data_IF_074102383577
#
_entry.id   IF_074102383577
#
_cell.length_a   1.000
_cell.length_b   1.000
_cell.length_c   1.000
_cell.angle_alpha   90.00
_cell.angle_beta   90.00
_cell.angle_gamma   90.00
#
_symmetry.space_group_name_H-M   'P 1'
#
loop_
_entity.id
_entity.type
_entity.pdbx_description
1 polymer ?
#
# COMPACT_ATOMS: atom_id res chain seq x y z
N UNK A 1 2.01 1.56 -12.43
CA UNK A 1 3.20 2.22 -11.53
C UNK A 1 4.48 1.21 -12.07
N UNK A 2 4.76 0.73 -13.50
CA UNK A 2 5.78 0.00 -14.00
C UNK A 2 7.00 0.97 -14.28
N UNK A 3 6.36 1.92 -15.12
CA UNK A 3 7.47 3.33 -15.20
C UNK A 3 8.51 3.83 -13.92
N UNK A 4 7.61 4.29 -12.79
CA UNK A 4 8.36 4.79 -11.65
C UNK A 4 9.02 3.54 -11.45
N UNK A 5 8.31 2.23 -10.65
CA UNK A 5 9.38 1.11 -10.85
C UNK A 5 10.52 1.06 -11.04
N UNK A 6 10.74 1.63 -12.42
CA UNK A 6 12.03 1.27 -13.12
C UNK A 6 12.73 2.44 -12.97
N UNK A 7 12.31 3.60 -12.97
CA UNK A 7 13.33 4.82 -12.96
C UNK A 7 13.97 4.62 -11.28
N UNK A 8 13.31 3.92 -10.04
CA UNK A 8 13.85 4.05 -8.28
C UNK A 8 14.73 2.47 -9.10
N UNK A 9 14.37 1.53 -9.30
CA UNK A 9 15.30 0.40 -9.36
C UNK A 9 15.93 -0.03 -10.55
N UNK A 10 16.40 0.78 -11.45
CA UNK A 10 17.37 0.91 -12.50
C UNK A 10 18.66 0.63 -12.04
N UNK A 11 19.73 -0.47 -12.49
CA UNK A 11 20.72 -1.24 -11.97
C UNK A 11 21.16 -2.14 -10.95
N UNK A 12 19.82 -2.07 -10.18
CA UNK A 12 19.77 -3.48 -8.88
C UNK A 12 19.61 -4.57 -9.40
N UNK A 13 20.49 -6.21 -9.10
CA UNK A 13 20.08 -7.11 -9.64
C UNK A 13 19.00 -7.58 -9.36
N UNK A 14 18.42 -8.27 -10.46
CA UNK A 14 17.13 -9.00 -10.21
C UNK A 14 16.72 -9.80 -9.19
N UNK A 15 17.68 -10.62 -8.90
CA UNK A 15 17.81 -11.91 -7.56
C UNK A 15 17.38 -10.83 -5.97
N UNK A 16 18.29 -9.45 -5.85
CA UNK A 16 18.06 -8.81 -4.87
C UNK A 16 16.23 -8.51 -4.74
N UNK A 17 16.44 -7.95 -5.81
CA UNK A 17 14.41 -7.57 -6.29
C UNK A 17 13.82 -8.28 -5.69
N UNK A 18 13.91 -9.75 -6.47
CA UNK A 18 12.69 -11.10 -6.25
C UNK A 18 12.97 -10.87 -4.78
N UNK A 19 14.11 -11.14 -3.97
CA UNK A 19 14.18 -11.90 -2.13
C UNK A 19 13.30 -10.59 -1.58
N UNK A 20 13.72 -9.13 -1.73
CA UNK A 20 12.61 -8.28 -1.40
C UNK A 20 11.52 -8.16 -1.58
N UNK A 21 10.86 -8.50 -3.07
CA UNK A 21 9.43 -8.64 -2.89
C UNK A 21 9.00 -10.23 -2.24
N UNK A 22 9.63 -10.66 -2.07
CA UNK A 22 8.97 -12.15 -1.35
C UNK A 22 9.13 -11.92 0.09
N UNK A 23 10.29 -11.38 0.23
CA UNK A 23 10.12 -10.82 2.08
C UNK A 23 8.65 -9.90 1.82
N UNK A 24 8.72 -8.77 1.33
CA UNK A 24 7.36 -8.36 1.19
C UNK A 24 5.84 -8.97 1.56
N UNK A 25 5.63 -9.56 0.46
CA UNK A 25 4.74 -10.85 0.01
C UNK A 25 3.81 -11.44 1.62
N UNK A 26 5.65 -11.94 2.34
CA UNK A 26 5.11 -12.76 3.40
C UNK A 26 5.29 -11.57 4.48
N UNK A 27 5.20 -10.59 4.71
CA UNK A 27 5.04 -9.57 5.86
C UNK A 27 3.79 -9.14 5.56
N UNK A 28 3.59 -8.98 4.71
CA UNK A 28 2.04 -8.62 3.65
C UNK A 28 0.68 -10.06 4.30
N UNK A 29 1.49 -10.98 4.05
CA UNK A 29 0.27 -12.35 4.21
C UNK A 29 0.32 -12.65 6.21
N UNK A 30 1.45 -12.36 6.69
CA UNK A 30 1.30 -12.38 7.97
C UNK A 30 0.95 -11.42 9.25
N UNK A 31 0.59 -10.04 8.46
CA UNK A 31 -0.01 -8.81 8.99
C UNK A 31 -1.34 -9.54 8.44
N UNK A 32 -1.53 -9.21 7.31
CA UNK A 32 -3.36 -10.24 7.12
C UNK A 32 -3.85 -11.10 7.89
N UNK A 33 -2.80 -12.10 8.27
CA UNK A 33 -3.59 -13.01 9.05
C UNK A 33 -3.71 -12.65 10.61
N UNK A 34 -2.83 -12.08 11.06
CA UNK A 34 -2.85 -11.12 12.67
C UNK A 34 -3.63 -10.60 12.41
N UNK A 35 -4.79 -9.33 11.43
CA UNK A 35 -5.90 -8.62 11.53
C UNK A 35 -6.72 -9.64 11.15
N UNK A 36 -6.91 -10.67 10.50
CA UNK A 36 -8.20 -11.59 10.58
C UNK A 36 -8.09 -12.80 11.44
N UNK A 37 -7.66 -13.01 12.41
CA UNK A 37 -7.32 -14.02 12.93
C UNK A 37 -6.81 -13.75 14.63
N UNK A 38 -5.93 -12.84 14.93
CA UNK A 38 -5.00 -12.17 15.90
C UNK A 38 -4.03 -12.82 16.30
N UNK A 39 -3.57 -13.57 15.19
CA UNK A 39 -2.63 -14.72 15.46
C UNK A 39 -1.56 -14.48 14.29
N UNK A 40 -0.28 -15.32 13.85
CA UNK A 40 0.33 -15.21 12.83
C UNK A 40 1.55 -16.09 13.40
N UNK A 41 2.44 -16.86 12.37
CA UNK A 41 3.37 -17.50 12.82
C UNK A 41 4.58 -16.70 12.35
N UNK A 42 5.70 -16.28 12.85
CA UNK A 42 6.34 -15.42 11.90
C UNK A 42 7.98 -16.26 12.14
N UNK A 43 9.09 -15.92 10.96
CA UNK A 43 10.39 -16.29 11.17
C UNK A 43 10.98 -15.47 11.94
N UNK A 44 12.44 -16.23 11.94
CA UNK A 44 13.68 -14.51 12.34
C UNK A 44 13.74 -14.25 11.06
N UNK A 45 13.44 -13.91 10.03
CA UNK A 45 13.60 -12.68 9.15
C UNK A 45 12.00 -11.86 9.02
N UNK A 46 10.56 -12.16 9.34
CA UNK A 46 9.53 -11.36 9.15
C UNK A 46 9.60 -10.77 11.02
N UNK A 47 9.42 -11.41 12.08
CA UNK A 47 9.55 -11.36 13.52
C UNK A 47 9.46 -9.66 13.38
N UNK A 48 10.72 -9.35 13.25
CA UNK A 48 10.87 -7.69 13.58
C UNK A 48 9.79 -6.84 12.98
N UNK A 49 9.53 -7.24 11.22
CA UNK A 49 8.21 -6.39 11.18
C UNK A 49 7.31 -6.58 11.36
N UNK A 50 6.53 -7.91 12.12
CA UNK A 50 5.33 -7.77 12.79
C UNK A 50 4.90 -7.53 14.08
N UNK A 51 6.62 -7.30 14.79
CA UNK A 51 6.53 -6.03 16.21
C UNK A 51 6.63 -5.02 15.67
N UNK A 52 6.66 -4.86 14.51
CA UNK A 52 6.65 -3.22 14.23
C UNK A 52 4.84 -3.09 13.85
N UNK A 53 4.24 -4.04 13.26
CA UNK A 53 3.49 -3.84 13.19
C UNK A 53 2.06 -3.79 14.29
N UNK A 54 2.63 -4.83 15.14
CA UNK A 54 1.53 -4.70 16.29
C UNK A 54 1.77 -3.32 17.41
N UNK A 55 2.96 -2.77 17.12
CA UNK A 55 3.02 -1.53 17.35
C UNK A 55 2.16 -0.06 17.17
N UNK A 56 1.93 -0.53 15.99
CA UNK A 56 1.18 0.56 15.29
C UNK A 56 -0.49 0.50 15.44
N UNK A 57 -0.68 -0.90 15.54
CA UNK A 57 -2.21 -1.17 15.71
C UNK A 57 -2.29 -0.91 17.41
N UNK A 58 -1.55 -0.91 17.86
CA UNK A 58 -1.19 -0.48 19.48
C UNK A 58 -1.74 1.30 19.75
N UNK A 59 -0.64 1.49 18.22
CA UNK A 59 -0.74 3.25 18.58
C UNK A 59 -2.00 3.74 18.25
N UNK A 60 -2.31 2.96 16.96
CA UNK A 60 -3.23 3.66 16.26
C UNK A 60 -5.08 3.18 16.13
N UNK A 61 -5.03 1.92 16.55
CA UNK A 61 -6.15 1.66 16.87
C UNK A 61 -7.14 1.04 15.73
N UNK A 62 -6.30 0.62 14.65
CA UNK A 62 -7.38 0.96 13.58
C UNK A 62 -8.64 0.02 13.23
N UNK A 63 -9.53 0.34 12.72
CA UNK A 63 -10.96 -0.44 13.28
C UNK A 63 -10.96 -0.53 11.45
N UNK A 64 -10.42 -1.68 10.64
CA UNK A 64 -10.28 -2.10 9.32
C UNK A 64 -11.68 -3.00 9.03
N UNK A 65 -12.04 -2.16 7.60
CA UNK A 65 -13.17 -2.37 6.47
C UNK A 65 -13.12 -3.53 5.55
N UNK A 66 -11.89 -3.39 5.59
CA UNK A 66 -11.18 -4.08 4.16
C UNK A 66 -10.02 -4.36 4.38
N UNK A 67 -9.26 -5.54 4.22
CA UNK A 67 -7.69 -5.92 4.38
C UNK A 67 -7.62 -6.81 3.11
N UNK A 68 -6.61 -6.59 2.28
CA UNK A 68 -5.83 -7.10 1.06
C UNK A 68 -6.83 -7.05 0.10
N UNK A 69 -7.72 -5.94 0.04
CA UNK A 69 -9.10 -5.87 -0.96
C UNK A 69 -9.01 -5.77 -2.25
N UNK A 70 -9.53 -6.43 -3.04
CA UNK A 70 -9.36 -6.43 -4.54
C UNK A 70 -10.01 -4.90 -4.89
N UNK A 71 -10.12 -4.42 -5.57
CA UNK A 71 -10.97 -2.88 -5.89
C UNK A 71 -10.70 -2.42 -7.00
N UNK A 72 -11.13 -1.77 -7.61
CA UNK A 72 -11.17 -1.13 -9.04
C UNK A 72 -12.24 0.22 -8.97
N UNK A 73 -11.45 0.98 -10.18
CA UNK A 73 -12.14 2.56 -10.78
C UNK A 73 -12.91 1.81 -11.81
N UNK A 74 -14.59 2.77 -11.59
CA UNK A 74 -15.33 2.42 -12.33
C UNK A 74 -15.76 2.94 -13.70
N UNK A 75 -14.61 3.82 -13.85
CA UNK A 75 -14.68 4.58 -15.14
C UNK A 75 -13.07 4.72 -15.76
N UNK A 76 -12.36 4.92 -14.93
CA UNK A 76 -10.81 4.43 -15.73
C UNK A 76 -10.10 2.99 -15.85
N UNK A 77 -10.92 1.89 -15.34
CA UNK A 77 -10.74 0.73 -15.84
C UNK A 77 -9.45 0.25 -15.05
N UNK A 78 -8.68 0.51 -14.08
CA UNK A 78 -7.77 -0.32 -13.27
C UNK A 78 -8.85 -0.63 -12.28
N UNK A 79 -7.64 -1.80 -11.62
CA UNK A 79 -7.57 -2.22 -10.30
C UNK A 79 -6.48 -2.58 -9.77
N UNK A 80 -6.85 -3.05 -8.65
CA UNK A 80 -5.57 -3.75 -7.68
C UNK A 80 -6.08 -3.66 -5.77
N UNK A 81 -4.93 -4.34 -5.44
CA UNK A 81 -5.23 -4.83 -4.13
C UNK A 81 -4.97 -4.03 -2.81
N UNK A 82 -6.09 -3.08 -2.43
CA UNK A 82 -5.90 -1.81 -1.44
C UNK A 82 -5.42 -3.09 0.05
N UNK A 83 -4.27 -2.85 0.97
CA UNK A 83 -3.55 -3.10 1.86
C UNK A 83 -4.59 -3.46 2.81
N UNK A 84 -4.81 -1.89 2.99
CA UNK A 84 -5.86 -1.77 4.60
C UNK A 84 -6.62 -0.54 4.07
N UNK A 85 -8.13 -0.43 4.07
CA UNK A 85 -8.66 0.40 4.87
C UNK A 85 -9.55 0.45 5.22
N UNK A 86 -10.07 1.05 6.25
CA UNK A 86 -10.42 1.17 7.63
C UNK A 86 -10.75 3.29 8.31
N UNK A 87 -10.95 2.80 9.60
CA UNK A 87 -10.90 4.16 10.43
C UNK A 87 -9.42 3.88 11.44
N UNK A 88 -8.80 5.19 11.33
CA UNK A 88 -7.73 5.15 12.25
C UNK A 88 -8.23 6.13 13.05
N UNK A 89 -7.28 6.09 14.57
CA UNK A 89 -7.54 6.61 15.95
C UNK A 89 -6.16 7.63 16.00
N UNK A 90 -6.77 9.19 15.86
CA UNK A 90 -7.79 9.60 16.61
C UNK A 90 -9.18 9.94 15.36
N UNK A 91 -9.79 9.45 15.56
CA UNK A 91 -11.37 9.85 14.88
C UNK A 91 -11.96 11.43 14.88
N UNK A 92 -11.16 11.73 13.40
CA UNK A 92 -11.88 13.24 13.50
C UNK A 92 -13.47 13.37 12.67
N UNK A 93 -14.05 14.71 12.98
CA UNK A 93 -15.38 15.12 12.28
C UNK A 93 -15.02 14.92 10.64
N UNK A 94 -14.03 14.58 9.97
CA UNK A 94 -13.93 15.19 8.81
C UNK A 94 -15.16 13.95 8.03
N UNK A 95 -14.85 12.78 8.43
CA UNK A 95 -15.95 11.48 7.82
C UNK A 95 -14.97 10.95 6.86
N UNK A 96 -15.68 9.78 6.18
CA UNK A 96 -14.39 8.72 5.30
C UNK A 96 -13.92 7.84 5.72
N UNK A 97 -13.45 7.08 5.28
CA UNK A 97 -12.56 6.57 5.46
C UNK A 97 -10.38 6.72 5.38
N UNK A 98 -9.95 5.89 5.83
CA UNK A 98 -8.48 5.72 5.96
C UNK A 98 -7.50 4.87 4.82
N UNK A 99 -6.80 5.03 4.08
CA UNK A 99 -6.32 4.06 3.20
C UNK A 99 -4.67 4.07 3.87
N UNK A 100 -4.55 2.59 3.93
CA UNK A 100 -3.05 2.42 4.47
C UNK A 100 -2.53 1.52 3.49
N UNK A 101 -1.01 1.71 2.84
CA UNK A 101 -0.61 0.96 2.17
C UNK A 101 0.72 0.77 3.01
N UNK A 102 1.03 -1.36 3.12
CA UNK A 102 2.47 -1.20 4.13
C UNK A 102 3.63 -1.55 3.32
N UNK A 103 4.74 -1.25 3.30
CA UNK A 103 5.71 -1.36 2.91
C UNK A 103 7.09 -2.17 4.14
N UNK A 104 7.64 -3.32 3.61
CA UNK A 104 8.49 -4.07 4.17
C UNK A 104 9.72 -3.89 3.45
N UNK A 105 10.29 -2.34 3.18
CA UNK A 105 11.05 -1.99 2.58
C UNK A 105 12.66 -1.43 3.26
N UNK A 106 13.11 -1.20 2.65
CA UNK A 106 14.76 -0.63 2.89
C UNK A 106 14.70 1.03 2.81
N UNK A 107 14.69 1.53 1.96
CA UNK A 107 14.04 2.66 1.04
C UNK A 107 12.70 2.53 1.13
N UNK A 108 12.14 4.19 1.86
CA UNK A 108 10.80 5.07 1.82
C UNK A 108 10.77 5.63 0.60
N UNK A 109 10.00 5.31 -0.25
CA UNK A 109 9.61 6.63 -1.71
C UNK A 109 8.58 6.96 -1.82
N UNK A 110 8.17 8.16 -0.95
CA UNK A 110 7.18 8.98 -1.09
C UNK A 110 6.11 9.47 -2.20
N UNK A 111 6.89 9.18 -2.97
CA UNK A 111 6.64 10.45 -4.48
C UNK A 111 5.46 8.49 -4.59
N UNK A 112 6.75 7.30 -5.02
CA UNK A 112 5.94 6.27 -5.45
C UNK A 112 4.58 5.82 -4.84
N UNK A 113 4.53 5.33 -3.56
CA UNK A 113 3.51 5.40 -2.98
C UNK A 113 2.76 5.97 -2.54
N UNK A 114 2.58 7.61 -2.58
CA UNK A 114 1.67 8.48 -2.44
C UNK A 114 0.60 8.36 -4.15
N UNK A 115 1.65 8.00 -4.97
CA UNK A 115 0.92 7.41 -6.23
C UNK A 115 0.10 6.59 -6.21
N UNK A 116 0.66 5.52 -5.92
CA UNK A 116 -0.13 4.14 -5.87
C UNK A 116 -1.57 4.53 -4.47
N UNK A 117 -1.22 4.94 -3.23
CA UNK A 117 -2.12 5.22 -2.67
C UNK A 117 -3.39 6.11 -2.78
N UNK A 118 -2.95 7.34 -3.45
CA UNK A 118 -4.18 8.31 -3.93
C UNK A 118 -5.12 7.24 -5.55
N UNK A 119 -4.24 6.49 -6.06
CA UNK A 119 -4.81 5.42 -7.02
C UNK A 119 -6.01 4.81 -6.53
N UNK A 120 -5.75 3.97 -5.31
CA UNK A 120 -6.52 3.12 -4.44
C UNK A 120 -7.73 4.21 -4.05
N UNK A 121 -7.50 5.18 -3.19
CA UNK A 121 -8.14 6.87 -3.03
C UNK A 121 -9.30 6.64 -4.28
N UNK A 122 -8.61 7.13 -5.67
CA UNK A 122 -9.40 7.52 -6.79
C UNK A 122 -10.67 5.87 -6.92
N UNK A 123 -10.12 4.27 -6.29
CA UNK A 123 -11.00 3.48 -6.71
C UNK A 123 -12.69 3.35 -5.23
N UNK A 124 -12.42 4.13 -4.43
CA UNK A 124 -13.00 4.26 -3.70
C UNK A 124 -14.21 5.22 -4.12
N UNK A 125 -13.54 6.47 -4.54
CA UNK A 125 -14.68 7.53 -4.57
C UNK A 125 -15.00 7.33 -6.13
N UNK A 126 -14.57 6.62 -6.61
CA UNK A 126 -15.36 5.66 -8.38
C UNK A 126 -16.70 5.26 -7.86
N UNK A 127 -17.06 4.51 -6.75
CA UNK A 127 -17.85 3.95 -5.63
C UNK A 127 -18.76 5.14 -5.39
N UNK A 128 -18.52 6.30 -4.39
CA UNK A 128 -18.89 6.85 -3.41
C UNK A 128 -18.74 6.83 -2.43
N UNK A 129 -17.42 6.14 -2.41
CA UNK A 129 -16.68 6.26 -0.86
C UNK A 129 -16.09 7.08 -0.17
N UNK A 130 -16.38 8.32 0.60
CA UNK A 130 -15.47 9.10 0.79
C UNK A 130 -13.94 8.70 1.74
N UNK A 131 -12.84 9.44 1.35
CA UNK A 131 -11.10 9.25 1.50
C UNK A 131 -10.83 10.15 2.26
N UNK A 132 -11.15 9.81 3.65
CA UNK A 132 -10.52 10.75 5.25
C UNK A 132 -9.04 11.39 4.63
N UNK A 133 -7.96 9.99 4.52
CA UNK A 133 -6.61 10.28 4.27
C UNK A 133 -5.78 9.11 4.18
N UNK A 134 -4.52 9.37 3.25
CA UNK A 134 -4.06 8.25 2.71
C UNK A 134 -2.40 8.37 3.54
N UNK A 135 -2.32 7.08 3.47
CA UNK A 135 -1.19 6.86 4.30
C UNK A 135 -0.39 6.00 3.81
N UNK A 136 1.50 6.16 4.15
CA UNK A 136 2.40 5.18 3.78
C UNK A 136 2.65 4.18 5.31
N UNK A 137 2.66 3.16 5.48
CA UNK A 137 3.19 2.12 6.43
C UNK A 137 4.64 1.49 6.14
N UNK A 138 5.54 1.83 6.51
CA UNK A 138 6.88 1.46 6.47
C UNK A 138 7.13 0.55 7.66
N UNK A 139 7.07 -0.99 7.58
CA UNK A 139 7.50 -1.36 8.55
C UNK A 139 8.98 -2.24 8.49
N UNK A 140 10.23 -2.49 9.68
CA UNK A 140 11.09 -2.10 9.60
C UNK A 140 11.80 -3.39 10.32
N UNK A 141 12.89 -4.61 10.30
CA UNK A 141 13.16 -5.27 10.72
C UNK A 141 13.54 -5.22 12.21
N UNK A 142 14.08 -3.86 12.85
CA UNK A 142 14.26 -4.11 14.05
C UNK A 142 13.15 -3.18 15.10
N UNK A 143 12.04 -3.56 14.67
CA UNK A 143 10.64 -3.95 15.30
C UNK A 143 10.24 -1.85 15.37
N UNK A 144 10.60 -1.19 14.57
CA UNK A 144 10.03 -0.18 14.58
C UNK A 144 9.25 0.33 13.39
N UNK A 145 8.98 1.04 13.27
CA UNK A 145 7.44 1.54 12.12
C UNK A 145 8.02 3.42 11.55
N UNK A 146 7.88 3.71 9.98
CA UNK A 146 7.63 4.66 9.89
C UNK A 146 6.11 5.50 9.55
N UNK A 147 5.30 5.67 10.20
CA UNK A 147 4.15 5.82 9.74
C UNK A 147 3.53 7.33 8.80
N UNK A 148 3.59 7.51 7.72
CA UNK A 148 3.42 9.03 7.06
C UNK A 148 2.31 9.34 6.01
N UNK A 149 1.43 10.15 7.02
CA UNK A 149 0.13 10.58 5.79
C UNK A 149 0.91 11.30 4.72
N UNK A 150 0.18 10.90 4.03
CA UNK A 150 0.73 11.32 2.30
C UNK A 150 -0.45 12.38 1.91
N UNK A 151 0.07 13.48 0.86
CA UNK A 151 -0.90 14.41 0.38
C UNK A 151 -1.66 13.51 -0.91
N UNK A 152 -2.46 13.83 -0.89
CA UNK A 152 -3.49 13.30 -1.85
C UNK A 152 -3.25 13.72 -3.45
N UNK A 153 -2.35 13.03 -4.04
CA UNK A 153 -2.02 13.41 -5.58
C UNK A 153 -2.44 12.36 -6.48
N UNK A 154 -3.63 12.51 -7.70
CA UNK A 154 -3.99 11.50 -8.76
C UNK A 154 -3.51 11.67 -10.03
N UNK A 155 -2.36 12.62 -9.83
CA UNK A 155 -2.01 13.52 -11.43
C UNK A 155 -0.96 12.31 -11.49
N UNK A 156 -0.15 11.85 -11.23
CA UNK A 156 0.95 11.19 -11.17
C UNK A 156 0.72 9.77 -11.67
N UNK A 157 -0.34 9.42 -11.03
CA UNK A 157 -0.33 7.89 -11.28
C UNK A 157 -1.86 8.21 -13.01
N UNK A 158 -2.46 8.99 -13.33
CA UNK A 158 -3.02 9.50 -14.45
C UNK A 158 -2.28 9.61 -15.51
N UNK A 159 -1.04 9.83 -15.17
CA UNK A 159 -0.05 10.25 -16.48
C UNK A 159 0.84 8.86 -16.55
N UNK A 160 0.66 8.02 -15.40
CA UNK A 160 1.18 6.56 -15.48
C UNK A 160 0.23 5.86 -16.60
N UNK A 161 -0.92 6.08 -15.94
CA UNK A 161 -2.02 5.15 -16.41
C UNK A 161 -2.44 5.24 -18.21
N UNK A 162 -1.88 6.81 -18.62
CA UNK A 162 -1.94 6.83 -19.53
C UNK A 162 -0.85 6.54 -20.90
N UNK A 163 0.24 6.69 -20.00
CA UNK A 163 1.28 5.47 -20.74
C UNK A 163 1.00 4.63 -20.80
N UNK A 164 0.94 3.53 -20.02
CA UNK A 164 0.25 1.59 -19.92
C UNK A 164 -0.70 2.08 -21.17
N UNK A 165 -1.95 2.77 -21.33
CA UNK A 165 -2.77 2.53 -21.92
C UNK A 165 -2.41 2.56 -23.29
N UNK A 166 -1.62 3.73 -23.99
CA UNK A 166 -0.92 3.80 -25.24
C UNK A 166 -0.24 2.50 -25.47
N UNK A 167 0.86 2.22 -24.51
CA UNK A 167 1.82 1.18 -24.34
C UNK A 167 0.92 -0.53 -24.99
N UNK A 168 -0.57 -0.22 -24.42
CA UNK A 168 -0.74 -1.36 -24.69
C UNK A 168 -1.54 -1.81 -25.98
N UNK A 169 -2.25 -0.50 -26.80
CA UNK A 169 -2.45 -0.90 -27.97
C UNK A 169 -0.95 -1.23 -28.78
N UNK A 170 0.37 -1.25 -28.80
CA UNK A 170 1.14 -1.53 -29.37
C UNK A 170 1.14 -3.48 -29.47
N UNK A 171 1.01 -3.74 -27.87
CA UNK A 171 1.06 -5.17 -27.98
C UNK A 171 -0.63 -6.04 -28.62
N UNK A 172 -1.26 -5.32 -28.94
CA UNK A 172 -2.61 -5.64 -29.19
C UNK A 172 -2.72 -5.76 -30.96
N UNK A 173 -1.10 -5.25 -31.23
CA UNK A 173 -1.63 -5.27 -33.17
C UNK A 173 -0.23 -6.31 -33.39
#
# INVERSE_FOLDING_TARGET
MRFMSKELYDGIPSEILANAAERGTRVHSLTEDFDRYGFYEADEETTGYLIAYEKFIYDYQPEWIGIEERHYHKNLFYAGTVDRVGYLTPKDNSGGVDIVDLKATRVFHPVMLKTQVSAYGEMYKSHGQAIRDIYGLQLKPDGTYLFQKLIYDFKPFLHCLALHNEMAKEQKA
#
